data_IF_320773169639
#
_entry.id   IF_320773169639
#
_cell.length_a   1.000
_cell.length_b   1.000
_cell.length_c   1.000
_cell.angle_alpha   90.00
_cell.angle_beta   90.00
_cell.angle_gamma   90.00
#
_symmetry.space_group_name_H-M   'P 1'
#
loop_
_entity.id
_entity.type
_entity.pdbx_description
1 polymer ?
#
# COMPACT_ATOMS: atom_id res chain seq x y z
N UNK A 1 33.97 -3.00 9.49
CA UNK A 1 32.88 -3.95 7.80
C UNK A 1 31.69 -4.90 8.51
N UNK A 2 32.06 -5.89 9.23
CA UNK A 2 31.36 -6.65 9.99
C UNK A 2 29.81 -6.43 10.05
N UNK A 3 29.89 -5.52 11.50
CA UNK A 3 29.03 -5.08 11.96
C UNK A 3 28.13 -3.76 10.41
N UNK A 4 28.58 -3.45 10.06
CA UNK A 4 27.94 -3.13 8.99
C UNK A 4 27.41 -3.35 7.78
N UNK A 5 27.76 -4.47 7.35
CA UNK A 5 27.47 -6.09 6.51
C UNK A 5 26.22 -6.33 7.06
N UNK A 6 26.28 -7.02 8.64
CA UNK A 6 25.09 -7.30 9.40
C UNK A 6 23.71 -6.05 9.33
N UNK A 7 24.33 -5.06 9.48
CA UNK A 7 23.34 -4.00 9.60
C UNK A 7 22.44 -3.63 8.27
N UNK A 8 23.26 -3.83 6.92
CA UNK A 8 22.81 -3.96 5.65
C UNK A 8 21.81 -4.78 5.46
N UNK A 9 22.59 -6.12 5.48
CA UNK A 9 21.94 -7.06 4.42
C UNK A 9 21.29 -7.84 5.18
N UNK A 10 21.75 -8.00 6.99
CA UNK A 10 20.81 -9.17 7.72
C UNK A 10 19.85 -8.41 8.35
N UNK A 11 20.03 -6.98 8.63
CA UNK A 11 18.72 -5.93 9.23
C UNK A 11 17.65 -5.28 8.64
N UNK A 12 18.55 -4.64 7.83
CA UNK A 12 17.83 -3.52 6.79
C UNK A 12 17.11 -3.80 5.35
N UNK A 13 17.91 -5.42 5.25
CA UNK A 13 17.48 -6.01 4.21
C UNK A 13 15.47 -6.39 4.83
N UNK A 14 15.80 -6.94 6.01
CA UNK A 14 14.06 -7.46 6.44
C UNK A 14 13.35 -6.52 6.71
N UNK A 15 12.18 -6.94 5.51
CA UNK A 15 11.00 -6.10 5.65
C UNK A 15 9.78 -5.39 6.76
N UNK A 16 10.34 -7.15 7.38
CA UNK A 16 9.29 -6.59 9.14
C UNK A 16 10.23 -5.55 10.02
N UNK A 17 11.13 -5.11 10.05
CA UNK A 17 12.14 -4.56 10.53
C UNK A 17 12.47 -3.60 9.70
N UNK A 18 12.53 -3.52 9.06
CA UNK A 18 12.31 -1.83 8.03
C UNK A 18 11.22 -1.02 8.01
N UNK A 19 9.93 -1.57 8.42
CA UNK A 19 8.52 -1.35 8.58
C UNK A 19 8.44 -1.11 9.54
N UNK A 20 9.27 -1.66 10.88
CA UNK A 20 9.26 -1.43 12.31
C UNK A 20 10.22 0.12 12.44
N UNK A 21 11.10 -0.23 11.35
CA UNK A 21 12.31 1.12 11.95
C UNK A 21 11.02 2.31 11.54
N UNK A 22 10.93 2.58 10.17
CA UNK A 22 9.66 3.67 9.68
C UNK A 22 8.28 4.03 10.76
N UNK A 23 8.25 2.92 11.24
CA UNK A 23 7.05 3.00 12.57
C UNK A 23 7.66 3.98 13.50
N UNK A 24 8.57 3.59 13.55
CA UNK A 24 9.75 4.23 14.86
C UNK A 24 9.85 5.94 14.53
N UNK A 25 10.70 5.96 13.59
CA UNK A 25 10.56 7.11 12.69
C UNK A 25 9.65 8.09 13.08
N UNK A 26 8.93 7.89 12.57
CA UNK A 26 7.12 8.22 12.69
C UNK A 26 6.71 8.72 14.09
N UNK A 27 6.73 7.43 14.98
CA UNK A 27 6.32 7.98 16.18
C UNK A 27 7.18 8.81 17.08
N UNK A 28 8.52 8.65 16.83
CA UNK A 28 10.14 9.81 17.05
C UNK A 28 9.35 11.30 16.64
N UNK A 29 8.99 11.83 15.27
CA UNK A 29 8.60 12.55 14.62
C UNK A 29 7.18 13.21 15.38
N UNK A 30 6.41 12.33 16.00
CA UNK A 30 5.39 12.63 16.34
C UNK A 30 5.51 13.48 18.12
N UNK A 31 6.38 13.21 18.89
CA UNK A 31 7.36 13.20 20.21
C UNK A 31 6.29 12.40 21.06
N UNK A 32 6.49 10.97 20.19
CA UNK A 32 5.15 10.22 21.14
C UNK A 32 6.35 9.69 22.54
N UNK A 33 6.22 9.28 23.97
CA UNK A 33 6.69 8.84 24.92
C UNK A 33 7.74 7.55 24.07
N UNK A 34 8.64 7.36 24.94
CA UNK A 34 9.58 6.45 24.16
C UNK A 34 8.70 4.73 24.49
N UNK A 35 8.45 4.62 25.48
CA UNK A 35 7.13 3.65 26.03
C UNK A 35 6.36 3.17 24.69
N UNK A 36 5.79 4.10 23.90
CA UNK A 36 4.64 4.16 22.62
C UNK A 36 5.99 4.06 21.66
N UNK A 37 7.02 4.72 21.66
CA UNK A 37 8.03 4.30 20.62
C UNK A 37 7.98 2.62 20.46
N UNK A 38 8.94 1.97 21.75
CA UNK A 38 9.11 0.92 21.42
C UNK A 38 8.04 -0.12 21.20
N UNK A 39 6.58 0.36 22.39
CA UNK A 39 5.56 -0.91 21.70
C UNK A 39 5.17 -0.45 20.07
N UNK A 40 4.89 1.28 20.06
CA UNK A 40 4.54 0.88 18.35
C UNK A 40 5.22 0.26 17.42
N UNK A 41 6.65 0.17 17.62
CA UNK A 41 7.57 -0.19 16.63
C UNK A 41 7.35 -2.14 16.61
N UNK A 42 7.30 -2.46 17.72
CA UNK A 42 7.49 -3.81 18.14
C UNK A 42 5.94 -4.45 17.12
N UNK A 43 4.98 -3.36 17.79
CA UNK A 43 3.74 -3.87 16.86
C UNK A 43 3.71 -4.39 15.62
N UNK A 44 4.53 -3.00 14.89
CA UNK A 44 4.49 -3.20 13.51
C UNK A 44 5.16 -4.51 12.94
N UNK A 45 6.92 -4.32 14.03
CA UNK A 45 7.69 -6.08 13.19
C UNK A 45 6.40 -7.16 13.14
N UNK A 46 5.86 -7.56 14.40
CA UNK A 46 4.78 -8.47 14.86
C UNK A 46 3.82 -8.55 13.79
N UNK A 47 3.29 -7.34 13.37
CA UNK A 47 1.95 -7.39 12.21
C UNK A 47 2.43 -8.12 11.15
N UNK A 48 3.71 -7.37 10.48
CA UNK A 48 4.42 -8.32 9.48
C UNK A 48 4.93 -9.47 9.42
N UNK A 49 5.37 -10.07 10.20
CA UNK A 49 5.43 -11.71 10.84
C UNK A 49 3.90 -12.62 10.61
N UNK A 50 3.32 -11.99 11.57
CA UNK A 50 1.91 -12.47 11.48
C UNK A 50 1.28 -12.19 9.91
N UNK A 51 1.02 -11.16 9.25
CA UNK A 51 0.88 -10.97 7.76
C UNK A 51 1.37 -12.26 7.12
N UNK A 52 2.80 -12.23 7.13
CA UNK A 52 3.92 -13.52 6.01
C UNK A 52 3.00 -14.47 6.60
N UNK A 53 3.51 -15.18 7.47
CA UNK A 53 2.41 -16.49 8.29
C UNK A 53 0.84 -16.58 8.28
N UNK A 54 0.18 -15.74 7.81
CA UNK A 54 -1.09 -15.77 7.35
C UNK A 54 -1.45 -15.89 5.96
N UNK A 55 -0.37 -15.50 5.43
CA UNK A 55 -0.38 -15.29 3.99
C UNK A 55 -0.12 -16.51 3.13
N UNK A 56 1.15 -17.59 3.71
CA UNK A 56 1.81 -18.77 3.56
C UNK A 56 0.38 -19.46 3.61
N UNK A 57 -0.17 -19.63 5.02
CA UNK A 57 -1.46 -20.53 4.95
C UNK A 57 -2.58 -20.32 3.65
N UNK A 58 -2.48 -18.83 3.18
CA UNK A 58 -3.84 -18.63 2.17
C UNK A 58 -3.19 -19.05 0.79
N UNK A 59 -1.87 -18.91 0.74
CA UNK A 59 -1.23 -19.47 -0.74
C UNK A 59 -1.17 -20.56 -0.91
N UNK A 60 -1.18 -21.78 -0.02
CA UNK A 60 -1.03 -23.12 -0.22
C UNK A 60 -2.10 -23.75 0.19
N UNK A 61 -3.44 -23.05 0.74
CA UNK A 61 -5.54 -23.58 0.58
C UNK A 61 -5.30 -22.95 -1.11
N UNK A 62 -5.66 -21.97 -1.66
CA UNK A 62 -5.19 -21.20 -2.93
C UNK A 62 -4.64 -21.95 -3.97
N UNK A 63 -3.58 -22.55 -3.67
CA UNK A 63 -2.91 -23.35 -5.04
C UNK A 63 -3.46 -24.76 -5.07
N UNK A 64 -3.99 -25.34 -4.33
CA UNK A 64 -4.73 -26.96 -4.16
C UNK A 64 -5.75 -26.92 -4.50
N UNK A 65 -7.19 -25.09 -4.25
CA UNK A 65 -7.75 -25.16 -4.95
C UNK A 65 -7.61 -24.66 -6.26
N UNK A 66 -6.82 -23.52 -6.92
CA UNK A 66 -6.05 -23.48 -8.40
C UNK A 66 -5.92 -24.99 -8.91
N UNK A 67 -5.21 -26.12 -8.41
CA UNK A 67 -4.67 -27.20 -9.14
C UNK A 67 -6.18 -27.99 -9.65
N UNK A 68 -7.08 -27.94 -8.95
CA UNK A 68 -8.76 -28.58 -9.41
C UNK A 68 -9.18 -27.64 -9.75
N UNK A 69 -9.24 -26.43 -9.99
CA UNK A 69 -9.67 -25.84 -10.89
C UNK A 69 -9.83 -25.89 -12.23
N UNK A 70 -8.64 -25.47 -12.88
CA UNK A 70 -7.58 -26.00 -13.63
C UNK A 70 -8.09 -27.61 -13.87
N UNK A 71 -7.39 -28.17 -13.19
CA UNK A 71 -7.81 -29.73 -13.72
C UNK A 71 -9.56 -29.71 -14.36
N UNK A 72 -10.54 -29.82 -13.16
CA UNK A 72 -12.14 -29.28 -13.66
C UNK A 72 -12.18 -28.55 -14.49
N UNK A 73 -12.27 -27.26 -15.16
CA UNK A 73 -12.17 -26.49 -16.17
C UNK A 73 -11.67 -26.06 -17.28
N UNK A 74 -10.26 -26.78 -17.38
CA UNK A 74 -9.74 -26.71 -18.20
C UNK A 74 -8.95 -25.09 -18.63
N UNK A 75 -9.31 -24.49 -17.48
CA UNK A 75 -8.74 -22.77 -17.47
C UNK A 75 -7.07 -22.78 -16.72
N UNK A 76 -6.20 -22.05 -17.17
CA UNK A 76 -5.29 -21.48 -16.78
C UNK A 76 -4.94 -19.95 -16.08
N UNK A 77 -4.82 -20.50 -15.02
CA UNK A 77 -4.49 -18.90 -14.42
C UNK A 77 -4.23 -18.85 -12.77
N UNK A 78 -4.07 -17.90 -12.25
CA UNK A 78 -3.86 -17.70 -10.90
C UNK A 78 -4.99 -17.19 -9.61
N UNK A 79 -5.28 -17.34 -8.79
CA UNK A 79 -6.16 -17.13 -8.17
C UNK A 79 -6.45 -15.65 -7.90
N UNK A 80 -6.62 -14.67 -8.20
CA UNK A 80 -6.81 -13.26 -7.55
C UNK A 80 -7.03 -12.86 -5.80
N UNK A 81 -5.59 -12.84 -5.55
CA UNK A 81 -5.90 -12.32 -4.01
C UNK A 81 -4.72 -11.43 -3.82
N UNK A 82 -5.36 -10.61 -3.51
CA UNK A 82 -3.91 -9.48 -2.95
C UNK A 82 -2.70 -9.47 -1.97
N UNK A 83 -3.28 -10.30 -0.96
CA UNK A 83 -2.67 -10.50 0.10
C UNK A 83 -1.23 -11.34 0.26
N UNK A 84 -1.88 -12.65 -0.49
CA UNK A 84 -0.96 -13.98 -1.30
C UNK A 84 -0.17 -13.22 -1.87
N UNK A 85 -0.50 -12.41 -2.98
CA UNK A 85 0.65 -11.64 -4.27
C UNK A 85 1.40 -11.23 -3.26
N UNK A 86 1.45 -10.22 -2.45
CA UNK A 86 2.04 -9.31 -1.96
C UNK A 86 2.68 -9.55 -0.98
N UNK A 87 2.62 -10.74 -0.16
CA UNK A 87 3.10 -11.50 0.31
C UNK A 87 4.25 -12.38 0.16
N UNK A 88 4.04 -13.09 -1.22
CA UNK A 88 5.06 -14.02 -1.76
C UNK A 88 6.20 -12.70 -2.72
N UNK A 89 5.57 -11.66 -3.03
CA UNK A 89 6.44 -10.66 -3.49
C UNK A 89 7.46 -9.97 -2.89
N UNK A 90 7.17 -9.99 -1.92
CA UNK A 90 7.75 -8.80 -0.29
C UNK A 90 9.35 -9.88 0.14
N UNK A 91 9.37 -11.23 -0.31
CA UNK A 91 10.57 -11.88 -0.34
C UNK A 91 11.83 -11.67 -1.35
N UNK A 92 10.78 -10.60 -2.42
CA UNK A 92 11.83 -10.39 -3.87
C UNK A 92 11.82 -8.91 -3.34
N UNK A 93 11.07 -8.60 -2.92
CA UNK A 93 11.19 -6.59 -3.66
C UNK A 93 10.60 -5.60 -1.96
N UNK A 94 10.61 -6.51 -1.08
CA UNK A 94 9.83 -6.02 0.15
C UNK A 94 11.06 -4.76 0.93
N UNK A 95 12.54 -4.63 0.78
CA UNK A 95 12.94 -3.62 0.87
C UNK A 95 12.43 -2.27 0.36
N UNK A 96 12.14 -2.61 -1.26
CA UNK A 96 11.79 -1.34 -2.24
C UNK A 96 10.54 -0.91 -1.60
N UNK A 97 9.61 -1.85 -1.53
CA UNK A 97 8.18 -1.50 -1.00
C UNK A 97 8.19 -0.97 0.33
N UNK A 98 8.87 -1.31 0.97
CA UNK A 98 9.22 -0.29 2.18
C UNK A 98 9.43 1.14 1.72
N UNK A 99 11.08 1.53 1.49
CA UNK A 99 11.41 2.45 0.98
C UNK A 99 10.40 3.07 0.18
N UNK A 100 9.70 2.75 -0.90
CA UNK A 100 8.39 3.13 -1.24
C UNK A 100 7.25 3.86 -0.91
N UNK A 101 6.70 3.09 0.20
CA UNK A 101 5.87 3.22 0.73
C UNK A 101 6.02 4.41 1.83
N UNK A 102 7.68 4.55 2.34
CA UNK A 102 7.83 5.48 3.12
C UNK A 102 7.91 6.96 2.37
N UNK A 103 8.89 6.97 1.61
CA UNK A 103 8.91 7.82 0.02
C UNK A 103 7.83 8.44 -0.12
N UNK A 104 7.04 7.46 -0.61
CA UNK A 104 5.33 8.06 -1.41
C UNK A 104 4.56 8.59 -0.10
N UNK A 105 4.73 8.66 1.19
CA UNK A 105 3.81 9.13 2.07
C UNK A 105 4.33 10.80 2.19
N UNK A 106 5.66 11.14 2.27
CA UNK A 106 6.68 11.70 2.72
C UNK A 106 5.90 12.80 1.28
N UNK A 107 5.81 12.33 -0.08
CA UNK A 107 5.57 12.82 -1.53
C UNK A 107 3.93 13.02 -1.37
N UNK A 108 2.90 12.41 -0.84
CA UNK A 108 1.98 12.94 -0.77
C UNK A 108 1.94 13.91 0.28
N UNK A 109 2.39 14.37 1.57
CA UNK A 109 2.34 15.42 2.02
C UNK A 109 2.99 16.26 1.68
N UNK A 110 3.87 16.48 0.80
CA UNK A 110 4.58 17.56 0.15
C UNK A 110 3.38 18.05 -0.84
N UNK A 111 2.82 17.48 -1.43
CA UNK A 111 1.91 17.69 -2.56
C UNK A 111 0.83 18.48 -2.00
N UNK A 112 0.29 17.61 -0.90
CA UNK A 112 -1.29 18.33 0.14
C UNK A 112 -0.68 18.91 0.49
N UNK A 113 0.79 19.49 0.67
CA UNK A 113 1.09 21.32 1.56
C UNK A 113 1.23 22.17 0.13
N UNK A 114 1.88 21.73 -0.51
CA UNK A 114 2.05 22.57 -1.88
C UNK A 114 0.64 22.96 -2.99
N UNK A 115 -0.23 22.24 -3.03
CA UNK A 115 -0.91 22.23 -3.95
C UNK A 115 -2.41 22.39 -2.98
N UNK A 116 -3.90 22.91 -3.76
CA UNK A 116 -4.76 22.71 -2.81
C UNK A 116 -4.73 21.56 -2.67
N UNK A 117 -4.75 20.45 -3.06
CA UNK A 117 -5.63 19.11 -2.74
C UNK A 117 -4.89 18.59 -1.61
N UNK A 118 -6.18 18.89 -0.60
CA UNK A 118 -5.65 18.37 0.93
C UNK A 118 -5.52 17.21 1.58
N UNK A 119 -5.60 16.31 0.23
CA UNK A 119 -5.69 14.80 0.85
C UNK A 119 -4.53 14.00 1.43
N UNK A 120 -4.42 13.54 2.51
CA UNK A 120 -3.25 12.35 3.29
C UNK A 120 -3.94 11.15 3.19
N UNK A 121 -3.72 10.29 2.53
CA UNK A 121 -3.95 9.03 2.01
C UNK A 121 -3.18 8.06 3.50
N UNK A 122 -4.36 7.43 4.39
CA UNK A 122 -4.07 7.46 5.63
C UNK A 122 -4.22 5.74 5.62
N UNK A 123 -4.43 4.73 4.15
CA UNK A 123 -4.72 3.51 4.44
C UNK A 123 -3.35 3.07 4.20
N UNK A 124 -2.61 2.66 5.16
CA UNK A 124 -1.76 2.01 5.15
C UNK A 124 -1.68 0.58 4.25
N UNK A 125 -2.34 -0.32 4.52
CA UNK A 125 -2.40 -1.07 3.76
C UNK A 125 -2.32 -1.47 2.50
N UNK A 126 -3.03 -0.69 2.21
CA UNK A 126 -3.21 -0.27 0.55
C UNK A 126 -2.37 0.34 0.21
N UNK A 127 -1.26 1.16 0.46
CA UNK A 127 -0.48 1.90 -0.02
C UNK A 127 1.21 0.95 0.03
N UNK A 128 0.85 0.27 1.06
CA UNK A 128 2.15 -1.13 1.05
C UNK A 128 1.46 -1.68 -0.14
N UNK A 129 0.45 -2.33 -0.30
CA UNK A 129 -0.54 -3.17 -1.66
C UNK A 129 0.24 -2.40 -2.94
N UNK A 130 0.47 -1.05 -3.19
CA UNK A 130 0.89 -0.49 -4.21
C UNK A 130 2.19 0.03 -4.41
N UNK A 131 2.77 0.03 -2.88
CA UNK A 131 3.86 -0.04 -3.37
C UNK A 131 4.72 -1.07 -3.54
N UNK A 132 4.28 -2.17 -3.26
CA UNK A 132 4.91 -3.42 -3.89
C UNK A 132 4.37 -3.84 -5.40
N UNK A 133 3.63 -3.63 -6.17
CA UNK A 133 3.20 -3.56 -7.29
C UNK A 133 4.20 -2.56 -7.93
N UNK A 134 4.02 -1.21 -7.88
CA UNK A 134 4.81 -0.16 -8.49
C UNK A 134 6.76 -1.20 -8.88
N UNK A 135 6.96 -1.30 -7.19
CA UNK A 135 8.04 -1.66 -7.05
C UNK A 135 8.54 -2.84 -8.28
N UNK A 136 7.46 -4.18 -8.36
CA UNK A 136 7.56 -5.50 -9.24
C UNK A 136 7.30 -4.83 -10.86
N UNK A 137 6.41 -3.57 -10.98
CA UNK A 137 6.29 -3.46 -12.42
C UNK A 137 7.68 -2.53 -13.01
N UNK A 138 8.08 -1.92 -11.81
CA UNK A 138 9.40 -0.81 -12.23
C UNK A 138 10.55 -1.80 -12.38
N UNK A 139 10.89 -3.05 -11.69
CA UNK A 139 11.57 -3.84 -11.58
C UNK A 139 11.79 -4.83 -12.79
N UNK A 140 10.65 -5.32 -13.29
CA UNK A 140 9.96 -5.70 -14.69
C UNK A 140 11.03 -5.17 -16.10
N UNK A 141 11.01 -3.99 -15.76
CA UNK A 141 11.20 -3.20 -17.04
C UNK A 141 12.65 -3.18 -16.49
N UNK A 142 13.37 -3.41 -15.73
CA UNK A 142 14.98 -3.85 -15.70
C UNK A 142 15.07 -2.45 -14.98
N UNK A 143 14.39 -1.68 -13.96
CA UNK A 143 15.06 -1.01 -12.63
C UNK A 143 15.29 -1.11 -11.26
N UNK A 144 16.09 -0.72 -10.73
CA UNK A 144 16.92 -1.23 -9.68
C UNK A 144 16.73 -0.19 -8.88
N UNK A 145 17.70 -0.44 -7.27
CA UNK A 145 17.69 0.58 -6.38
C UNK A 145 17.13 1.67 -6.40
N UNK A 146 17.84 2.74 -6.39
CA UNK A 146 17.82 4.51 -5.64
C UNK A 146 16.74 4.50 -7.08
N UNK A 147 16.81 4.46 -8.86
CA UNK A 147 15.70 4.81 -9.33
C UNK A 147 14.65 4.56 -9.49
N UNK A 148 14.49 3.45 -9.34
CA UNK A 148 13.18 2.43 -8.68
C UNK A 148 12.35 2.84 -7.58
N UNK A 149 13.20 3.22 -6.32
CA UNK A 149 12.81 3.70 -5.40
C UNK A 149 12.04 5.13 -5.58
N UNK A 150 12.58 5.83 -6.13
CA UNK A 150 12.45 7.44 -6.57
C UNK A 150 11.25 7.39 -7.40
N UNK A 151 11.21 6.70 -8.28
CA UNK A 151 10.18 6.48 -9.92
C UNK A 151 9.24 6.36 -8.89
N UNK A 152 8.99 4.88 -8.21
CA UNK A 152 8.10 4.31 -7.66
C UNK A 152 7.28 4.99 -6.32
N UNK A 153 8.48 5.71 -5.33
CA UNK A 153 7.74 7.06 -4.63
C UNK A 153 6.53 8.06 -5.35
N UNK A 154 7.09 8.96 -6.56
CA UNK A 154 6.80 9.95 -7.03
C UNK A 154 5.40 9.21 -7.79
N UNK A 155 5.15 7.93 -7.86
CA UNK A 155 3.96 7.82 -8.80
C UNK A 155 2.94 7.30 -7.66
N UNK A 156 3.76 6.17 -6.48
CA UNK A 156 2.01 5.90 -5.29
C UNK A 156 2.07 7.36 -4.77
N UNK A 157 3.10 8.43 -3.99
CA UNK A 157 2.37 9.43 -3.64
C UNK A 157 2.06 10.53 -4.33
N UNK A 158 2.03 10.27 -5.78
CA UNK A 158 0.87 11.43 -6.76
C UNK A 158 -0.55 10.70 -6.45
N UNK A 159 -0.55 9.47 -7.17
CA UNK A 159 -1.88 8.74 -7.03
C UNK A 159 -2.43 9.09 -5.47
N UNK A 160 -1.75 8.51 -4.18
CA UNK A 160 -2.22 9.24 -2.90
C UNK A 160 -3.22 10.53 -3.01
N UNK A 161 -2.69 11.38 -3.58
CA UNK A 161 -3.57 12.76 -3.43
C UNK A 161 -4.52 12.72 -4.54
N UNK A 162 -4.32 12.16 -5.82
CA UNK A 162 -5.16 12.31 -6.93
C UNK A 162 -6.15 11.58 -7.06
N UNK A 163 -6.23 10.15 -6.45
CA UNK A 163 -7.51 9.49 -6.30
C UNK A 163 -8.69 10.18 -5.55
N UNK A 164 -8.35 10.23 -3.89
CA UNK A 164 -9.64 11.08 -3.54
C UNK A 164 -10.07 12.88 -3.82
N UNK A 165 -8.94 13.22 -4.48
CA UNK A 165 -9.01 14.55 -5.52
C UNK A 165 -10.28 14.10 -6.30
N UNK A 166 -10.22 13.13 -7.16
CA UNK A 166 -10.87 12.51 -8.44
C UNK A 166 -12.74 12.48 -7.53
N UNK A 167 -12.69 11.66 -6.41
CA UNK A 167 -13.49 10.76 -6.18
C UNK A 167 -14.50 12.22 -4.83
N UNK A 168 -13.61 12.88 -4.58
CA UNK A 168 -14.09 13.77 -3.54
C UNK A 168 -15.68 14.45 -3.46
N UNK A 169 -15.88 14.81 -5.18
CA UNK A 169 -17.26 15.11 -5.30
C UNK A 169 -18.26 14.34 -5.27
N UNK A 170 -18.31 12.91 -5.55
CA UNK A 170 -19.57 12.12 -4.93
C UNK A 170 -18.94 11.87 -3.63
N UNK A 171 -17.85 11.50 -2.51
CA UNK A 171 -18.01 11.12 -1.65
C UNK A 171 -18.64 12.52 -1.13
N UNK A 172 -18.44 13.60 -0.92
CA UNK A 172 -19.26 14.76 -0.29
C UNK A 172 -20.84 14.73 -0.34
N UNK A 173 -21.37 13.91 -1.50
CA UNK A 173 -22.60 13.70 -1.70
C UNK A 173 -23.53 12.69 -1.08
N UNK A 174 -22.56 11.75 -0.55
CA UNK A 174 -22.46 10.58 -0.16
C UNK A 174 -22.56 10.99 1.46
N UNK A 175 -21.34 11.56 1.96
CA UNK A 175 -21.30 11.81 3.30
C UNK A 175 -21.69 12.75 3.79
N UNK A 176 -22.48 13.92 3.22
CA UNK A 176 -22.61 15.05 3.27
C UNK A 176 -21.91 15.95 4.04
N UNK A 177 -20.74 15.60 4.30
CA UNK A 177 -19.27 16.71 4.62
C UNK A 177 -18.66 16.58 3.65
N UNK A 178 -17.82 17.53 4.07
CA UNK A 178 -15.77 17.67 3.61
C UNK A 178 -14.70 16.96 4.37
N UNK A 179 -15.10 16.17 5.81
CA UNK A 179 -14.01 16.50 6.46
C UNK A 179 -13.48 15.06 6.13
N UNK A 180 -13.97 14.16 5.18
CA UNK A 180 -13.73 12.73 4.92
C UNK A 180 -13.11 12.55 3.66
N UNK A 181 -12.43 11.73 2.94
CA UNK A 181 -12.34 11.38 1.54
C UNK A 181 -11.55 9.77 1.31
N UNK A 182 -11.99 9.72 0.54
CA UNK A 182 -11.70 7.80 0.08
C UNK A 182 -10.59 7.65 -0.62
N UNK A 183 -9.41 7.24 0.46
CA UNK A 183 -8.10 6.51 0.30
C UNK A 183 -8.27 4.75 -0.35
N UNK A 184 -8.27 5.08 -1.54
CA UNK A 184 -8.24 3.24 -2.11
C UNK A 184 -7.65 3.38 -3.60
N UNK A 185 -7.32 2.26 -4.03
CA UNK A 185 -6.98 2.21 -5.28
C UNK A 185 -8.07 1.90 -6.24
N UNK A 186 -8.91 1.30 -6.34
CA UNK A 186 -10.08 1.17 -7.14
C UNK A 186 -11.05 2.43 -7.72
N UNK A 187 -10.64 3.71 -7.13
CA UNK A 187 -11.45 4.96 -7.35
C UNK A 187 -11.97 5.09 -8.43
N UNK A 188 -11.23 4.63 -9.67
CA UNK A 188 -11.95 5.30 -10.77
C UNK A 188 -13.06 4.22 -11.14
N UNK A 189 -13.51 3.20 -10.51
CA UNK A 189 -14.65 2.18 -10.82
C UNK A 189 -15.51 3.34 -9.51
N UNK A 190 -15.86 3.67 -8.77
CA UNK A 190 -16.33 4.68 -8.07
C UNK A 190 -16.53 5.75 -8.34
N UNK A 191 -15.75 6.57 -9.56
CA UNK A 191 -15.87 7.86 -9.68
C UNK A 191 -16.71 7.40 -11.22
N UNK A 192 -16.62 6.43 -11.54
CA UNK A 192 -17.42 5.89 -12.94
C UNK A 192 -18.76 5.57 -12.46
N UNK A 193 -19.08 4.79 -11.20
CA UNK A 193 -20.45 4.40 -10.64
C UNK A 193 -20.93 5.53 -10.21
N UNK A 194 -20.09 7.12 -9.86
CA UNK A 194 -20.62 7.84 -9.28
C UNK A 194 -21.44 8.80 -10.26
N UNK A 195 -20.59 8.70 -11.19
CA UNK A 195 -21.35 9.35 -13.13
C UNK A 195 -22.07 8.95 -13.81
N UNK A 196 -22.17 7.34 -13.24
CA UNK A 196 -23.49 7.00 -14.24
C UNK A 196 -24.75 6.96 -12.91
N UNK A 197 -24.59 7.11 -11.64
CA UNK A 197 -25.56 7.21 -10.98
C UNK A 197 -25.66 8.92 -11.24
N UNK A 198 -25.09 9.50 -11.30
CA UNK A 198 -25.57 11.06 -11.37
C UNK A 198 -26.59 11.21 -13.06
N UNK A 199 -26.47 10.64 -13.96
CA UNK A 199 -26.73 10.71 -15.33
C UNK A 199 -28.19 9.58 -15.16
N UNK A 200 -28.53 8.50 -14.53
CA UNK A 200 -29.11 7.77 -14.69
C UNK A 200 -30.31 7.40 -13.09
N UNK A 201 -29.99 7.64 -12.43
CA UNK A 201 -30.50 7.66 -10.88
C UNK A 201 -31.50 8.90 -10.75
N UNK A 202 -32.58 7.82 -10.34
CA UNK A 202 -33.64 8.64 -9.66
C UNK A 202 -33.28 9.49 -8.29
N UNK A 203 -33.36 11.22 -8.54
CA UNK A 203 -33.75 11.79 -7.42
C UNK A 203 -34.84 11.16 -6.59
N UNK A 204 -34.80 10.25 -5.37
CA UNK A 204 -35.62 10.01 -4.43
C UNK A 204 -35.96 10.98 -3.41
N UNK A 205 -35.18 12.11 -3.27
CA UNK A 205 -35.08 13.23 -2.86
C UNK A 205 -36.07 14.24 -3.01
N UNK A 206 -37.29 14.73 -4.10
CA UNK A 206 -37.66 15.39 -4.11
C UNK A 206 -39.81 14.89 -3.28
#
# INVERSE_FOLDING_TARGET
MEFFNFLMNDVLSEPAVLVGLIALIGLIAQKKPLTECIKGTVKTILGFIILGAGAGLVVGSLGDFATIFQHAFGITGVVPNNEAIVSIAQKSFGKEMAMIMFFAMLVNILIARLTPWKFIFLTGHHTLFMSMMVAAILSSSGMSGIPLIALGSIVVGSVMVFFPAIAHRYMRQVTGSDDVAIGHFSTLSYVLAGFIGSKFGRDSNM
#
